data_IF_779273401204
#
_entry.id   IF_779273401204
#
_cell.length_a   1.000
_cell.length_b   1.000
_cell.length_c   1.000
_cell.angle_alpha   90.00
_cell.angle_beta   90.00
_cell.angle_gamma   90.00
#
_symmetry.space_group_name_H-M   'P 1'
#
loop_
_entity.id
_entity.type
_entity.pdbx_description
1 polymer ?
#
# COMPACT_ATOMS: atom_id res chain seq x y z
N UNK A 1 -7.13 -23.51 -3.80
CA UNK A 1 -5.93 -22.77 -3.53
C UNK A 1 -6.54 -20.98 -4.98
N UNK A 2 -7.01 -20.32 -4.07
CA UNK A 2 -7.30 -19.37 -5.16
C UNK A 2 -5.91 -18.59 -5.55
N UNK A 3 -5.84 -18.29 -7.03
CA UNK A 3 -4.40 -17.53 -7.25
C UNK A 3 -4.92 -15.79 -7.77
N UNK A 4 -4.35 -14.78 -7.89
CA UNK A 4 -4.83 -13.64 -9.07
C UNK A 4 -3.63 -13.92 -10.10
N UNK A 5 -4.11 -14.20 -10.94
CA UNK A 5 -3.24 -13.62 -12.44
C UNK A 5 -2.89 -12.62 -12.40
N UNK A 6 -1.90 -11.62 -13.21
CA UNK A 6 -1.14 -11.03 -13.80
C UNK A 6 -1.12 -10.94 -15.37
N UNK A 7 -1.08 -9.76 -15.79
CA UNK A 7 -0.67 -9.96 -17.68
C UNK A 7 0.74 -10.23 -17.97
N UNK A 8 1.00 -11.28 -18.81
CA UNK A 8 2.29 -11.54 -18.75
C UNK A 8 3.15 -10.57 -19.37
N UNK A 9 3.08 -9.00 -19.75
CA UNK A 9 3.53 -8.27 -20.13
C UNK A 9 3.73 -6.81 -19.20
N UNK A 10 3.37 -7.36 -17.84
CA UNK A 10 3.07 -6.44 -16.72
C UNK A 10 4.60 -6.12 -16.04
N UNK A 11 4.98 -5.11 -15.65
CA UNK A 11 6.22 -4.59 -15.37
C UNK A 11 5.98 -4.04 -13.79
N UNK A 12 6.82 -4.36 -12.66
CA UNK A 12 6.40 -3.34 -11.22
C UNK A 12 6.70 -2.32 -11.56
N UNK A 13 5.74 -1.09 -10.94
CA UNK A 13 5.91 0.45 -11.25
C UNK A 13 6.18 1.07 -10.01
N UNK A 14 7.08 2.11 -9.53
CA UNK A 14 7.00 2.68 -8.52
C UNK A 14 6.25 4.10 -8.54
N UNK A 15 4.91 4.03 -8.34
CA UNK A 15 4.35 5.57 -8.11
C UNK A 15 4.90 6.32 -7.45
N UNK A 16 4.72 7.72 -7.76
CA UNK A 16 5.50 8.60 -6.49
C UNK A 16 4.46 9.25 -5.80
N UNK A 17 4.84 8.86 -4.29
CA UNK A 17 3.98 9.23 -3.27
C UNK A 17 3.54 10.69 -2.97
N UNK A 18 2.05 10.99 -3.08
CA UNK A 18 1.44 12.22 -3.16
C UNK A 18 1.83 13.28 -1.38
N UNK A 19 1.78 14.38 -1.40
CA UNK A 19 2.07 14.56 0.06
C UNK A 19 1.51 13.76 1.00
N UNK A 20 1.21 13.45 1.97
CA UNK A 20 1.01 12.49 2.85
C UNK A 20 0.35 13.65 4.09
N UNK A 21 -1.20 12.90 4.41
CA UNK A 21 -1.49 14.19 5.69
C UNK A 21 -1.00 13.66 6.92
N UNK A 22 -0.51 14.39 7.83
CA UNK A 22 -0.07 13.80 9.06
C UNK A 22 -0.78 12.51 9.87
N UNK A 23 -2.12 12.15 9.74
CA UNK A 23 -2.47 11.35 10.12
C UNK A 23 -1.79 9.85 9.45
N UNK A 24 -0.69 9.48 10.14
CA UNK A 24 0.22 8.29 9.95
C UNK A 24 -0.03 6.93 10.54
N UNK A 25 -1.36 7.37 11.70
CA UNK A 25 -1.33 6.65 12.88
C UNK A 25 -2.30 5.37 12.41
N UNK A 26 -3.25 5.10 11.55
CA UNK A 26 -3.43 4.38 10.95
C UNK A 26 -2.71 3.17 10.39
N UNK A 27 -1.73 3.34 9.71
CA UNK A 27 -0.93 2.50 9.13
C UNK A 27 -0.12 1.37 10.19
N UNK A 28 0.40 2.29 11.40
CA UNK A 28 1.12 1.50 12.30
C UNK A 28 0.10 0.90 13.26
N UNK A 29 -1.73 1.07 13.60
CA UNK A 29 -2.61 -0.23 13.54
C UNK A 29 -2.22 -0.95 12.57
N UNK A 30 -2.70 -1.14 11.70
CA UNK A 30 -2.42 -2.46 10.60
C UNK A 30 -1.59 -2.93 10.67
N UNK A 31 0.21 -2.68 11.17
CA UNK A 31 1.31 -3.54 11.56
C UNK A 31 0.89 -4.12 12.74
N UNK A 32 0.33 -3.46 13.56
CA UNK A 32 0.19 -4.14 14.74
C UNK A 32 -0.47 -5.24 14.67
N UNK A 33 -1.88 -5.21 14.10
CA UNK A 33 -2.88 -6.35 13.88
C UNK A 33 -2.34 -7.38 13.14
N UNK A 34 -1.35 -6.99 12.39
CA UNK A 34 -0.38 -8.13 11.32
C UNK A 34 -1.59 -8.34 10.09
N UNK A 35 -2.41 -7.12 9.79
CA UNK A 35 -2.93 -7.17 8.11
C UNK A 35 -1.40 -6.70 7.73
N UNK A 36 -0.53 -5.82 7.66
CA UNK A 36 0.34 -5.59 6.78
C UNK A 36 1.60 -6.09 7.32
N UNK A 37 2.81 -6.16 6.53
CA UNK A 37 4.37 -6.36 7.11
C UNK A 37 5.14 -5.26 6.01
N UNK A 38 6.22 -5.58 6.65
CA UNK A 38 7.39 -4.55 5.94
C UNK A 38 8.14 -5.21 4.87
N UNK A 39 8.37 -4.70 3.88
CA UNK A 39 9.07 -4.98 2.71
C UNK A 39 9.90 -3.93 2.17
N UNK A 40 11.20 -4.37 1.85
CA UNK A 40 12.58 -3.81 1.69
C UNK A 40 12.58 -3.57 0.10
N UNK A 41 12.09 -4.44 -0.59
CA UNK A 41 13.08 -5.04 -1.61
C UNK A 41 12.35 -4.81 -2.98
N UNK A 42 11.00 -4.55 -2.86
CA UNK A 42 9.69 -4.33 -4.31
C UNK A 42 10.08 -3.16 -4.89
N UNK A 43 10.31 -3.13 -6.68
CA UNK A 43 10.29 -2.16 -7.52
C UNK A 43 8.59 -1.70 -7.57
N UNK A 44 7.79 -2.46 -7.06
CA UNK A 44 6.13 -1.86 -7.23
C UNK A 44 5.68 -0.95 -5.78
N UNK A 45 5.37 0.32 -6.00
CA UNK A 45 5.07 1.32 -5.20
C UNK A 45 4.14 1.61 -5.65
N UNK A 46 3.04 1.52 -4.14
CA UNK A 46 1.09 2.11 -4.61
C UNK A 46 1.31 3.41 -3.81
N UNK A 47 0.77 4.35 -4.12
CA UNK A 47 0.64 5.34 -3.25
C UNK A 47 -0.49 5.13 -2.45
N UNK A 48 -0.02 5.71 -1.24
CA UNK A 48 -1.34 5.83 -0.23
C UNK A 48 -2.05 7.02 0.69
N UNK A 49 -3.25 7.35 0.74
CA UNK A 49 -3.71 8.41 1.22
C UNK A 49 -5.27 8.10 2.31
N UNK A 50 -4.72 8.98 3.26
CA UNK A 50 -5.82 9.11 4.23
C UNK A 50 -6.61 10.07 4.08
N UNK A 51 -8.00 9.64 3.94
CA UNK A 51 -9.41 10.16 3.28
C UNK A 51 -10.31 10.16 4.68
N UNK A 52 -10.84 11.32 5.42
CA UNK A 52 -12.08 11.38 6.38
C UNK A 52 -12.90 10.58 5.43
N UNK A 53 -13.51 9.56 6.20
CA UNK A 53 -14.42 8.96 5.69
C UNK A 53 -15.92 9.41 5.36
N UNK A 54 -16.59 9.71 4.96
CA UNK A 54 -17.67 10.44 4.26
C UNK A 54 -18.57 9.78 5.40
N UNK A 55 -19.27 10.55 6.57
CA UNK A 55 -20.57 10.54 7.08
C UNK A 55 -21.78 10.30 6.29
#
# INVERSE_FOLDING_TARGET
MHSIMMEDDYKPVAQPQRRLNPTMKEVVKLLEVGMIYPISDIAWVSPVQVVPKKG
#
